data_IF_872354449711
#
_entry.id   IF_872354449711
#
_cell.length_a   1.000
_cell.length_b   1.000
_cell.length_c   1.000
_cell.angle_alpha   90.00
_cell.angle_beta   90.00
_cell.angle_gamma   90.00
#
_symmetry.space_group_name_H-M   'P 1'
#
loop_
_entity.id
_entity.type
_entity.pdbx_description
1 polymer ?
#
# COMPACT_ATOMS: atom_id res chain seq x y z
N UNK A 1 -19.39 21.67 -4.05
CA UNK A 1 -18.97 20.14 -3.86
C UNK A 1 -17.66 19.74 -5.16
N UNK A 2 -18.56 20.09 -6.35
CA UNK A 2 -18.05 19.94 -7.83
C UNK A 2 -16.45 20.38 -7.96
N UNK A 3 -16.29 21.56 -7.38
CA UNK A 3 -14.78 21.67 -7.13
C UNK A 3 -13.36 20.64 -6.31
N UNK A 4 -14.03 20.58 -5.17
CA UNK A 4 -13.59 19.69 -4.55
C UNK A 4 -13.31 18.08 -4.96
N UNK A 5 -14.28 18.07 -5.88
CA UNK A 5 -13.98 16.48 -6.76
C UNK A 5 -13.51 16.68 -7.74
N UNK A 6 -13.08 18.10 -8.45
CA UNK A 6 -12.40 17.76 -9.78
C UNK A 6 -11.12 18.05 -9.20
N UNK A 7 -10.65 18.97 -7.77
CA UNK A 7 -9.32 18.40 -6.96
C UNK A 7 -8.98 17.62 -7.10
N UNK A 8 -10.01 16.42 -6.37
CA UNK A 8 -9.07 15.12 -5.41
C UNK A 8 -8.88 14.62 -7.24
N UNK A 9 -9.37 14.65 -8.41
CA UNK A 9 -9.34 14.16 -9.39
C UNK A 9 -7.79 14.65 -10.08
N UNK A 10 -7.58 15.98 -10.23
CA UNK A 10 -6.62 16.22 -10.86
C UNK A 10 -5.31 16.19 -10.04
N UNK A 11 -5.81 16.22 -8.34
CA UNK A 11 -4.53 15.45 -7.47
C UNK A 11 -4.11 13.85 -7.76
N UNK A 12 -5.26 13.16 -7.80
CA UNK A 12 -4.53 11.56 -8.13
C UNK A 12 -4.06 11.45 -9.52
N UNK A 13 -4.33 12.40 -10.77
CA UNK A 13 -3.77 12.44 -11.96
C UNK A 13 -2.54 13.09 -11.95
N UNK A 14 -2.38 14.25 -11.04
CA UNK A 14 -1.09 14.58 -11.28
C UNK A 14 0.13 13.98 -10.09
N UNK A 15 -0.36 13.44 -8.83
CA UNK A 15 0.42 12.41 -8.14
C UNK A 15 0.84 10.93 -9.59
N UNK A 16 -0.05 10.26 -10.06
CA UNK A 16 0.71 9.52 -10.58
C UNK A 16 1.74 9.78 -11.79
N UNK A 17 1.49 10.93 -12.54
CA UNK A 17 2.47 12.01 -13.52
C UNK A 17 4.40 11.93 -12.58
N UNK A 18 3.69 11.95 -11.41
CA UNK A 18 5.31 12.90 -10.50
C UNK A 18 5.66 11.83 -9.87
N UNK A 19 4.78 10.51 -9.50
CA UNK A 19 5.54 9.58 -8.66
C UNK A 19 6.28 8.35 -9.64
N UNK A 20 5.65 8.49 -10.90
CA UNK A 20 6.44 7.52 -12.26
C UNK A 20 7.83 7.84 -11.83
N UNK A 21 8.30 8.73 -12.73
CA UNK A 21 9.67 9.29 -12.72
C UNK A 21 10.38 9.28 -11.68
N UNK A 22 9.88 9.78 -10.14
CA UNK A 22 10.71 9.44 -9.26
C UNK A 22 10.99 7.86 -8.64
N UNK A 23 9.95 7.36 -8.70
CA UNK A 23 9.96 5.90 -8.41
C UNK A 23 11.56 5.35 -9.27
N UNK A 24 11.29 5.47 -10.77
CA UNK A 24 12.49 5.06 -11.54
C UNK A 24 13.93 5.27 -11.18
N UNK A 25 13.81 6.64 -10.66
CA UNK A 25 15.16 6.99 -10.00
C UNK A 25 15.39 6.68 -9.15
N UNK A 26 14.77 6.51 -7.77
CA UNK A 26 14.44 5.91 -6.45
C UNK A 26 15.18 4.56 -6.26
N UNK A 27 14.66 3.74 -7.55
CA UNK A 27 14.73 2.35 -7.59
C UNK A 27 16.28 2.37 -7.62
N UNK A 28 16.89 3.25 -8.38
CA UNK A 28 18.60 2.93 -8.77
C UNK A 28 19.07 3.55 -8.05
N UNK A 29 18.90 4.10 -6.87
CA UNK A 29 19.63 4.46 -5.85
C UNK A 29 19.24 4.43 -4.40
N UNK A 30 17.95 3.74 -3.90
CA UNK A 30 18.05 3.30 -2.61
C UNK A 30 17.41 2.23 -2.42
N UNK A 31 18.10 2.20 -1.03
CA UNK A 31 17.24 0.34 -0.38
C UNK A 31 15.66 0.77 -0.18
N UNK A 32 15.31 -0.67 -1.02
CA UNK A 32 13.83 -0.67 -1.21
C UNK A 32 13.17 -0.67 0.34
N UNK A 33 14.02 -1.45 1.19
CA UNK A 33 13.54 -1.88 2.82
C UNK A 33 13.71 -0.52 3.51
N UNK A 34 14.75 0.07 3.94
CA UNK A 34 15.00 1.08 4.45
C UNK A 34 15.29 2.62 4.21
N UNK A 35 15.21 2.63 3.00
CA UNK A 35 14.83 3.94 1.87
C UNK A 35 16.47 4.84 2.38
N UNK A 36 17.79 4.34 2.51
CA UNK A 36 18.66 4.51 2.42
C UNK A 36 19.31 4.79 1.09
N UNK A 37 19.96 6.37 0.70
CA UNK A 37 20.84 6.00 -0.15
C UNK A 37 22.01 5.25 -0.66
N UNK A 38 21.76 4.09 -1.95
CA UNK A 38 22.91 3.72 -1.72
C UNK A 38 23.95 4.22 -3.19
N UNK A 39 25.08 3.77 -2.56
CA UNK A 39 26.18 4.14 -3.95
C UNK A 39 26.42 3.21 -4.55
N UNK A 40 27.09 3.64 -5.82
CA UNK A 40 26.98 2.61 -6.89
C UNK A 40 27.85 0.62 -6.32
N UNK A 41 28.52 0.88 -5.74
CA UNK A 41 28.92 -0.44 -4.96
C UNK A 41 28.23 -1.36 -4.41
N UNK A 42 27.56 -0.16 -3.49
CA UNK A 42 27.18 -0.91 -2.13
C UNK A 42 25.40 -2.02 -3.21
N UNK A 43 25.26 -2.42 -2.04
CA UNK A 43 23.69 -3.46 -2.09
C UNK A 43 23.90 -4.14 -3.17
N UNK A 44 22.91 -4.93 -2.83
CA UNK A 44 22.05 -6.47 -3.70
C UNK A 44 20.91 -6.08 -4.96
N UNK A 45 20.94 -6.56 -5.42
CA UNK A 45 19.80 -6.20 -6.45
C UNK A 45 18.76 -7.31 -5.85
N UNK A 46 17.46 -6.65 -5.36
CA UNK A 46 16.63 -7.70 -5.15
C UNK A 46 15.83 -8.17 -6.38
N UNK A 47 15.72 -8.96 -6.95
CA UNK A 47 14.69 -9.61 -8.17
C UNK A 47 12.99 -9.68 -7.78
N UNK A 48 12.35 -8.42 -8.72
CA UNK A 48 11.30 -8.30 -8.53
C UNK A 48 10.47 -8.56 -9.91
N UNK A 49 9.55 -8.82 -10.30
CA UNK A 49 8.91 -8.93 -11.37
C UNK A 49 8.04 -7.66 -10.95
N UNK A 50 8.35 -6.48 -11.65
CA UNK A 50 7.62 -5.57 -12.25
C UNK A 50 6.82 -5.65 -13.67
N UNK A 51 5.60 -5.34 -13.48
CA UNK A 51 4.48 -5.46 -14.91
C UNK A 51 4.97 -4.71 -15.98
N UNK A 52 6.50 -4.17 -16.12
CA UNK A 52 7.08 -3.06 -16.80
C UNK A 52 8.38 -3.39 -17.34
N UNK A 53 9.15 -4.63 -16.91
CA UNK A 53 10.85 -4.80 -16.85
C UNK A 53 11.34 -3.73 -16.30
N UNK A 54 11.06 -3.48 -14.98
CA UNK A 54 11.91 -2.67 -14.68
C UNK A 54 13.09 -3.51 -13.90
N UNK A 55 14.16 -3.40 -13.98
CA UNK A 55 14.94 -4.19 -13.30
C UNK A 55 14.99 -4.21 -11.90
N UNK A 56 15.26 -5.06 -10.80
CA UNK A 56 15.03 -5.66 -9.75
C UNK A 56 15.56 -4.43 -8.63
N UNK A 57 14.83 -4.22 -7.49
CA UNK A 57 14.87 -3.14 -6.56
C UNK A 57 16.46 -3.81 -5.97
N UNK A 58 16.82 -2.23 -5.40
CA UNK A 58 18.04 -2.25 -4.87
C UNK A 58 17.71 -2.37 -3.62
N UNK A 59 18.53 -3.05 -2.77
CA UNK A 59 18.83 -3.21 -1.39
C UNK A 59 19.63 -3.34 -0.42
N UNK A 60 19.64 -3.01 0.92
CA UNK A 60 20.96 -3.25 1.52
C UNK A 60 21.01 -4.84 1.74
N UNK A 61 22.21 -5.51 1.91
CA UNK A 61 22.72 -6.86 1.38
C UNK A 61 21.87 -7.45 3.07
N UNK A 62 21.74 -7.05 3.73
CA UNK A 62 21.03 -7.22 5.53
C UNK A 62 19.58 -7.12 5.38
N UNK A 63 19.40 -6.36 4.37
CA UNK A 63 17.72 -6.36 3.78
C UNK A 63 16.82 -6.95 2.92
N UNK A 64 17.98 -8.14 2.21
CA UNK A 64 17.56 -8.60 1.37
C UNK A 64 16.34 -9.48 1.67
N UNK A 65 17.06 -10.68 2.71
CA UNK A 65 15.65 -11.62 3.15
C UNK A 65 14.66 -10.98 3.39
N UNK A 66 14.21 -9.58 4.64
CA UNK A 66 13.46 -9.39 5.33
C UNK A 66 12.40 -8.97 3.77
N UNK A 67 13.17 -8.14 3.02
CA UNK A 67 12.32 -7.45 1.53
C UNK A 67 11.64 -8.50 0.65
N UNK A 68 12.75 -9.21 0.08
CA UNK A 68 11.85 -10.59 -0.18
C UNK A 68 10.67 -11.41 0.45
N UNK A 69 11.01 -11.67 1.88
CA UNK A 69 9.54 -12.23 2.15
C UNK A 69 8.71 -11.24 1.93
N UNK A 70 8.39 -10.14 2.26
CA UNK A 70 7.38 -9.10 2.29
C UNK A 70 7.27 -9.05 0.74
N UNK A 71 7.68 -8.67 -0.37
CA UNK A 71 7.25 -9.06 -1.48
C UNK A 71 7.17 -10.42 -2.18
N UNK A 72 6.94 -11.70 -1.61
CA UNK A 72 6.07 -12.79 -1.57
C UNK A 72 4.92 -13.03 -1.17
N UNK A 73 4.82 -12.56 -0.02
CA UNK A 73 3.49 -11.69 0.80
C UNK A 73 2.46 -10.99 0.03
N UNK A 74 3.47 -9.82 -0.74
CA UNK A 74 2.07 -9.05 -1.79
C UNK A 74 1.88 -9.67 -3.07
N UNK A 75 2.35 -10.40 -3.49
CA UNK A 75 2.02 -11.41 -4.63
C UNK A 75 1.58 -12.83 -4.36
N UNK A 76 2.11 -13.56 -3.18
CA UNK A 76 0.72 -14.53 -2.74
C UNK A 76 -0.70 -13.88 -2.40
N UNK A 77 -0.41 -13.18 -1.67
CA UNK A 77 -2.02 -12.32 -0.95
C UNK A 77 -2.45 -11.55 -2.09
N UNK A 78 -1.72 -11.83 -3.50
CA UNK A 78 -2.37 -10.03 -4.29
C UNK A 78 -3.92 -9.92 -4.35
N UNK A 79 -4.83 -11.04 -4.62
CA UNK A 79 -6.04 -11.25 -4.77
C UNK A 79 -6.90 -10.80 -3.18
N UNK A 80 -6.53 -11.23 -2.33
CA UNK A 80 -6.87 -11.03 -0.76
C UNK A 80 -6.88 -9.18 -0.44
N UNK A 81 -5.82 -8.81 -1.07
CA UNK A 81 -5.28 -7.36 -0.58
C UNK A 81 -6.22 -6.58 -1.39
N UNK A 82 -6.01 -7.07 -2.59
CA UNK A 82 -6.78 -6.00 -4.01
C UNK A 82 -8.49 -5.64 -3.31
N UNK A 83 -9.09 -7.30 -3.20
CA UNK A 83 -10.00 -6.96 -2.65
C UNK A 83 -10.33 -6.42 -1.42
N UNK A 84 -9.72 -6.17 -0.45
CA UNK A 84 -9.60 -5.99 1.15
C UNK A 84 -9.18 -4.01 1.04
N UNK A 85 -8.68 -3.91 0.16
CA UNK A 85 -8.56 -1.98 -0.73
C UNK A 85 -9.35 -1.73 -1.48
N UNK A 86 -9.93 -2.44 -2.63
CA UNK A 86 -10.79 -1.74 -3.56
C UNK A 86 -12.29 -1.77 -3.10
N UNK A 87 -12.33 -2.73 -2.49
CA UNK A 87 -14.10 -2.80 -2.14
C UNK A 87 -14.36 -1.55 -1.42
N UNK A 88 -13.64 -1.94 -0.17
CA UNK A 88 -14.07 -0.45 0.86
C UNK A 88 -14.02 0.75 0.00
N UNK A 89 -12.79 1.18 -0.76
CA UNK A 89 -12.48 2.64 -1.25
C UNK A 89 -13.55 2.55 -2.63
N UNK A 90 -14.11 1.83 -3.05
CA UNK A 90 -15.39 1.83 -4.12
C UNK A 90 -16.70 2.02 -3.12
N UNK A 91 -16.64 1.05 -2.26
CA UNK A 91 -18.34 1.88 -1.16
C UNK A 91 -18.17 3.29 -0.80
N UNK A 92 -16.99 3.80 0.06
CA UNK A 92 -16.94 4.73 0.30
C UNK A 92 -16.83 5.76 -0.90
N UNK A 93 -16.53 6.12 -2.13
CA UNK A 93 -16.19 6.76 -2.99
C UNK A 93 -18.00 6.83 -3.90
N UNK A 94 -18.72 5.55 -3.82
CA UNK A 94 -20.07 5.70 -3.61
C UNK A 94 -21.34 6.44 -2.76
N UNK A 95 -20.79 5.94 -1.61
CA UNK A 95 -21.47 7.17 -0.38
C UNK A 95 -20.86 8.57 -0.62
N UNK A 96 -19.95 8.57 -1.29
CA UNK A 96 -19.56 10.24 -0.99
C UNK A 96 -20.17 10.32 -2.34
N UNK A 97 -20.09 9.64 -3.17
CA UNK A 97 -21.14 10.23 -4.09
C UNK A 97 -22.41 10.47 -4.34
N UNK A 98 -23.06 9.25 -3.51
CA UNK A 98 -24.79 9.62 -3.45
C UNK A 98 -24.76 10.73 -2.51
N UNK A 99 -24.34 10.93 -1.54
CA UNK A 99 -24.16 12.06 -0.29
C UNK A 99 -24.24 13.21 -1.01
N UNK A 100 -23.05 13.66 -2.00
CA UNK A 100 -23.26 14.52 -2.85
C UNK A 100 -24.52 14.87 -3.90
N UNK A 101 -25.26 13.94 -4.06
CA UNK A 101 -26.61 14.06 -4.92
C UNK A 101 -27.60 14.01 -3.86
N UNK A 102 -27.45 14.65 -2.47
CA UNK A 102 -28.62 14.75 -1.58
C UNK A 102 -28.97 13.45 -1.69
N UNK A 103 -28.69 12.09 -1.87
CA UNK A 103 -29.07 10.85 -1.76
C UNK A 103 -28.45 10.08 -0.94
N UNK A 104 -29.26 9.46 -0.08
CA UNK A 104 -28.59 8.51 0.95
C UNK A 104 -28.51 7.13 1.11
N UNK A 105 -27.97 6.61 -0.03
CA UNK A 105 -27.27 4.70 0.26
C UNK A 105 -27.20 4.38 0.87
N UNK A 106 -26.14 4.50 1.56
CA UNK A 106 -25.40 4.04 2.58
C UNK A 106 -25.27 5.28 3.82
N UNK A 107 -25.20 5.17 5.13
CA UNK A 107 -25.02 6.10 5.65
C UNK A 107 -23.22 6.70 6.06
N UNK A 108 -22.97 7.54 5.52
CA UNK A 108 -21.47 8.60 5.88
C UNK A 108 -20.61 7.46 6.49
N UNK A 109 -20.88 7.78 8.11
CA UNK A 109 -20.59 6.77 9.00
C UNK A 109 -19.83 5.58 8.94
N UNK A 110 -20.96 4.63 8.22
CA UNK A 110 -20.91 3.37 8.05
C UNK A 110 -20.30 2.93 7.07
N UNK A 111 -20.35 3.89 5.87
CA UNK A 111 -19.38 3.57 5.01
C UNK A 111 -17.96 4.11 5.31
N UNK A 112 -17.66 5.06 6.02
CA UNK A 112 -16.12 5.35 6.59
C UNK A 112 -15.54 4.28 7.72
N UNK A 113 -16.54 4.02 8.50
CA UNK A 113 -16.18 2.95 10.13
C UNK A 113 -15.67 1.42 9.23
N UNK A 114 -16.38 1.26 8.06
CA UNK A 114 -16.10 0.00 6.96
C UNK A 114 -15.06 0.10 6.50
N UNK A 115 -15.11 0.85 5.62
CA UNK A 115 -13.43 1.63 4.99
C UNK A 115 -12.50 1.44 6.38
N UNK A 116 -12.76 1.88 7.39
CA UNK A 116 -10.91 1.93 8.23
C UNK A 116 -10.96 1.12 8.62
N UNK A 117 -12.02 -0.01 9.18
CA UNK A 117 -12.14 -1.29 9.61
C UNK A 117 -11.35 -2.19 8.49
N UNK A 118 -11.96 -2.54 7.52
CA UNK A 118 -11.35 -2.87 6.55
C UNK A 118 -9.87 -3.22 5.94
N UNK A 119 -9.54 -1.46 5.90
CA UNK A 119 -8.71 -1.32 5.19
C UNK A 119 -7.34 -1.73 6.56
N UNK A 120 -7.56 -1.50 7.60
CA UNK A 120 -6.48 -1.46 9.26
C UNK A 120 -6.67 -3.49 9.07
N UNK A 121 -7.41 -3.62 9.08
CA UNK A 121 -7.46 -5.54 9.08
C UNK A 121 -6.29 -6.07 8.07
N UNK A 122 -6.90 -5.09 6.72
CA UNK A 122 -5.93 -5.54 5.18
C UNK A 122 -4.44 -5.63 5.26
N UNK A 123 -4.37 -4.28 5.72
CA UNK A 123 -2.84 -3.60 6.13
C UNK A 123 -1.88 -3.96 7.17
N UNK A 124 -2.78 -4.35 8.26
CA UNK A 124 -2.37 -5.07 9.45
C UNK A 124 -1.57 -6.66 9.15
N UNK A 125 -2.65 -7.09 8.59
CA UNK A 125 -2.22 -8.63 8.35
C UNK A 125 -1.32 -8.61 7.41
N UNK A 126 -1.46 -7.82 6.27
CA UNK A 126 -0.12 -7.70 5.13
C UNK A 126 1.18 -7.87 6.06
N UNK A 127 1.43 -6.40 6.93
CA UNK A 127 1.99 -6.76 7.79
C UNK A 127 2.70 -7.42 8.49
N UNK A 128 1.84 -8.38 9.17
CA UNK A 128 2.09 -9.68 10.29
C UNK A 128 2.45 -10.59 9.06
N UNK A 129 2.12 -10.95 7.90
CA UNK A 129 2.05 -12.09 7.19
C UNK A 129 4.05 -12.04 7.11
N UNK A 130 4.47 -10.92 6.57
CA UNK A 130 5.57 -10.64 6.50
C UNK A 130 6.47 -11.58 6.76
N UNK A 131 5.85 -11.53 8.49
CA UNK A 131 6.91 -12.43 9.79
C UNK A 131 7.13 -13.91 9.49
N UNK A 132 6.01 -14.00 8.97
CA UNK A 132 5.88 -15.55 8.63
C UNK A 132 6.22 -16.59 7.43
N UNK A 133 6.17 -15.64 6.25
CA UNK A 133 6.49 -16.58 5.00
C UNK A 133 7.84 -16.21 4.99
N UNK A 134 8.47 -17.56 4.27
CA UNK A 134 9.54 -17.44 3.40
C UNK A 134 9.62 -16.97 2.46
N UNK A 135 10.92 -16.69 1.97
CA UNK A 135 11.01 -16.20 0.40
C UNK A 135 10.78 -16.85 -0.15
N UNK A 136 10.00 -17.28 -1.44
CA UNK A 136 10.09 -17.57 -2.11
C UNK A 136 10.84 -17.85 -3.25
N UNK A 137 11.10 -18.86 -4.24
CA UNK A 137 12.21 -18.91 -4.61
C UNK A 137 12.04 -18.64 -6.04
N UNK A 138 11.09 -18.53 -6.29
CA UNK A 138 10.46 -17.53 -7.81
C UNK A 138 10.58 -15.76 -7.23
N UNK A 139 10.87 -15.15 -8.70
CA UNK A 139 10.95 -13.41 -8.04
C UNK A 139 9.57 -13.13 -8.13
N UNK A 140 8.72 -12.62 -6.58
CA UNK A 140 7.37 -12.28 -6.46
C UNK A 140 7.37 -10.84 -7.35
N UNK A 141 5.86 -11.15 -7.87
CA UNK A 141 5.23 -10.27 -9.20
C UNK A 141 4.64 -9.43 -8.07
N UNK A 142 5.10 -7.77 -8.39
CA UNK A 142 4.67 -6.70 -7.70
C UNK A 142 3.59 -5.77 -8.65
N UNK A 143 2.18 -6.26 -8.28
CA UNK A 143 0.83 -5.41 -8.73
C UNK A 143 1.12 -4.72 -8.00
N UNK A 144 1.34 -4.02 -7.03
CA UNK A 144 0.82 -2.87 -5.81
C UNK A 144 1.45 -1.57 -6.74
N UNK A 145 1.12 -0.13 -5.97
CA UNK A 145 1.90 0.30 -5.85
C UNK A 145 3.44 0.91 -5.77
N UNK A 146 4.12 0.55 -6.17
CA UNK A 146 5.69 0.61 -5.40
C UNK A 146 6.30 1.80 -5.44
N UNK A 147 5.74 2.80 -5.63
CA UNK A 147 6.24 3.84 -5.47
C UNK A 147 6.29 4.18 -4.47
N UNK A 148 5.30 3.69 -3.30
CA UNK A 148 5.07 4.53 -2.10
C UNK A 148 6.41 3.84 -1.57
N UNK A 149 6.78 2.68 -1.95
CA UNK A 149 7.99 1.87 -0.99
C UNK A 149 9.45 2.64 -1.66
N UNK A 150 9.48 3.47 -2.12
CA UNK A 150 10.75 3.58 -2.69
C UNK A 150 10.42 5.58 -1.87
N UNK A 151 9.38 6.08 -1.56
CA UNK A 151 9.32 7.00 -0.77
C UNK A 151 9.91 6.91 0.28
N UNK A 152 8.94 5.89 1.08
CA UNK A 152 9.66 6.03 2.64
C UNK A 152 10.26 4.59 3.06
N UNK A 153 10.93 3.42 2.39
CA UNK A 153 11.14 2.60 2.87
C UNK A 153 10.06 1.39 3.12
N UNK A 154 9.67 -0.06 2.77
CA UNK A 154 8.86 -0.85 3.56
C UNK A 154 9.15 -0.99 4.84
N UNK A 155 10.11 -1.03 5.55
CA UNK A 155 10.29 -0.68 6.53
C UNK A 155 9.22 -0.13 7.92
N UNK A 156 9.42 1.31 6.94
CA UNK A 156 8.64 2.30 7.28
C UNK A 156 7.34 2.14 7.58
N UNK A 157 6.91 1.79 6.12
CA UNK A 157 5.30 1.67 6.03
C UNK A 157 4.96 0.28 6.91
N UNK A 158 5.34 -0.83 6.64
CA UNK A 158 5.30 -1.68 7.86
C UNK A 158 4.91 -1.32 9.33
N UNK A 159 5.54 -0.54 10.06
CA UNK A 159 5.16 0.22 11.11
C UNK A 159 3.99 1.05 11.08
N UNK A 160 4.06 1.92 10.01
CA UNK A 160 2.76 2.34 9.87
C UNK A 160 1.38 1.61 9.38
N UNK A 161 1.66 0.81 8.73
CA UNK A 161 0.42 -0.44 8.15
C UNK A 161 -0.08 -0.93 10.27
N UNK A 162 0.85 -1.26 10.58
CA UNK A 162 1.13 -1.87 11.77
C UNK A 162 0.13 -0.70 13.22
N UNK A 163 0.84 0.46 13.23
CA UNK A 163 0.22 1.26 14.40
C UNK A 163 -1.20 1.96 13.64
N UNK A 164 -1.55 2.31 12.36
CA UNK A 164 -2.75 3.09 11.74
C UNK A 164 -4.26 1.88 11.77
N UNK A 165 -2.89 0.58 10.98
CA UNK A 165 -3.78 0.43 10.92
C UNK A 165 -4.50 -1.22 12.30
N UNK A 166 -4.13 -1.23 13.60
CA UNK A 166 -4.50 -1.14 14.83
C UNK A 166 -5.57 -0.33 15.00
N UNK A 167 -5.38 1.50 14.87
CA UNK A 167 -5.97 2.40 15.26
C UNK A 167 -7.50 1.99 14.57
N UNK A 168 -7.55 1.92 13.05
CA UNK A 168 -8.91 1.84 12.45
C UNK A 168 -9.08 0.47 12.68
N UNK A 169 -8.73 -0.43 13.08
CA UNK A 169 -9.64 -1.37 13.61
C UNK A 169 -10.38 -1.31 14.54
N UNK A 170 -9.26 -0.63 15.24
CA UNK A 170 -10.30 -0.14 16.99
C UNK A 170 -11.36 1.12 16.50
N UNK A 171 -11.12 1.91 15.63
CA UNK A 171 -12.02 3.23 15.22
C UNK A 171 -13.44 2.63 14.53
N UNK A 172 -12.99 1.97 13.39
CA UNK A 172 -14.06 1.15 13.04
C UNK A 172 -14.87 0.47 13.22
N UNK A 173 -14.38 -0.87 14.67
CA UNK A 173 -14.65 -1.57 15.42
C UNK A 173 -15.55 -1.41 16.14
N UNK A 174 -15.27 0.12 17.06
CA UNK A 174 -16.09 0.45 17.84
C UNK A 174 -17.63 1.03 17.53
N UNK A 175 -17.62 1.69 16.04
CA UNK A 175 -19.32 1.95 15.38
C UNK A 175 -19.66 0.48 15.15
N UNK A 176 -19.16 -0.72 14.78
CA UNK A 176 -19.99 -1.53 14.35
C UNK A 176 -20.23 -2.97 15.88
N UNK A 177 -19.06 -2.52 17.13
CA UNK A 177 -19.72 -3.56 18.00
C UNK A 177 -18.88 -2.37 19.09
N UNK A 178 -20.03 -1.41 19.64
CA UNK A 178 -19.87 -0.37 20.60
C UNK A 178 -19.56 -1.48 22.27
N UNK A 179 -18.41 -1.05 22.90
CA UNK A 179 -17.86 -1.64 24.13
C UNK A 179 -18.60 -0.79 25.02
#
# INVERSE_FOLDING_TARGET
MGLSLAAGVALMVGHRRLARPYMREAMLRKCVWCNRVLSEREGVVLAIRARNDIPGARCCAGHEAPAARFFTVLDTWRLPLRIGIFVPLLTLLVALAAAALGREILPLPAATSFFQLAIGLTVHLAAAGSLFVRAGAEPPTVTFPVHNFFLLGVRTLLWIFRLVGLWWIWAGGTFFFPL
#
